data_IF_777575505208
#
_entry.id   IF_777575505208
#
_cell.length_a   1.000
_cell.length_b   1.000
_cell.length_c   1.000
_cell.angle_alpha   90.00
_cell.angle_beta   90.00
_cell.angle_gamma   90.00
#
_symmetry.space_group_name_H-M   'P 1'
#
loop_
_entity.id
_entity.type
_entity.pdbx_description
1 polymer ?
#
# COMPACT_ATOMS: atom_id res chain seq x y z
N UNK A 1 35.17 31.41 -17.29
CA UNK A 1 34.62 31.97 -16.20
C UNK A 1 34.28 30.81 -15.34
N UNK A 2 34.86 31.26 -14.33
CA UNK A 2 34.30 30.02 -12.96
C UNK A 2 33.67 30.36 -12.72
N UNK A 3 32.08 29.52 -11.89
CA UNK A 3 31.19 29.87 -11.50
C UNK A 3 31.39 30.24 -10.11
N UNK A 4 30.98 30.99 -9.53
CA UNK A 4 31.31 31.56 -7.93
C UNK A 4 31.34 30.74 -7.12
N UNK A 5 31.80 30.37 -6.28
CA UNK A 5 31.84 29.14 -5.32
C UNK A 5 30.85 29.31 -4.65
N UNK A 6 29.92 30.32 -3.94
CA UNK A 6 28.81 30.79 -3.35
C UNK A 6 27.39 30.89 -4.03
N UNK A 7 27.61 30.47 -5.89
CA UNK A 7 26.42 30.24 -6.34
C UNK A 7 26.33 28.39 -6.50
N UNK A 8 27.52 28.15 -6.45
CA UNK A 8 27.27 26.43 -6.43
C UNK A 8 26.68 25.77 -4.88
N UNK A 9 27.11 26.77 -3.98
CA UNK A 9 26.35 26.60 -2.51
C UNK A 9 25.01 26.72 -2.64
N UNK A 10 24.47 27.75 -3.00
CA UNK A 10 23.45 27.96 -3.19
C UNK A 10 22.31 26.87 -4.51
N UNK A 11 22.68 26.50 -5.27
CA UNK A 11 22.61 25.28 -5.59
C UNK A 11 22.36 23.92 -5.36
N UNK A 12 23.55 23.78 -4.72
CA UNK A 12 23.49 22.40 -3.83
C UNK A 12 22.70 22.25 -2.52
N UNK A 13 22.33 23.46 -1.93
CA UNK A 13 22.13 23.28 -1.23
C UNK A 13 20.29 22.85 -0.63
N UNK A 14 19.74 22.72 -1.58
CA UNK A 14 18.50 22.69 -1.79
C UNK A 14 17.82 20.72 -1.97
N UNK A 15 19.24 20.51 -2.94
CA UNK A 15 19.58 18.99 -3.00
C UNK A 15 20.08 18.10 -1.85
N UNK A 16 20.58 18.68 -1.07
CA UNK A 16 21.36 18.27 0.13
C UNK A 16 20.56 18.28 1.15
N UNK A 17 19.69 19.26 1.51
CA UNK A 17 18.58 19.27 2.60
C UNK A 17 17.44 18.53 2.05
N UNK A 18 17.29 18.22 0.46
CA UNK A 18 16.44 16.99 0.60
C UNK A 18 16.28 15.70 0.95
N UNK A 19 17.98 16.02 0.25
CA UNK A 19 18.48 14.32 0.23
C UNK A 19 18.29 13.80 2.22
N UNK A 20 18.83 14.62 2.74
CA UNK A 20 18.77 14.87 4.77
C UNK A 20 17.53 14.60 4.98
N UNK A 21 16.40 15.35 4.60
CA UNK A 21 14.91 15.54 4.70
C UNK A 21 14.67 13.96 4.83
N UNK A 22 14.72 13.09 3.15
CA UNK A 22 14.50 12.15 3.35
C UNK A 22 15.39 10.90 4.14
N UNK A 23 16.53 10.42 3.98
CA UNK A 23 17.29 9.60 4.56
C UNK A 23 17.88 9.86 5.81
N UNK A 24 17.73 10.88 7.06
CA UNK A 24 17.72 10.93 8.21
C UNK A 24 16.10 10.67 8.73
N UNK A 25 15.24 10.52 8.33
CA UNK A 25 14.27 9.60 9.11
C UNK A 25 13.93 7.90 8.75
N UNK A 26 15.03 7.67 7.49
CA UNK A 26 15.04 6.53 7.23
C UNK A 26 15.83 5.53 7.84
N UNK A 27 17.21 6.33 8.03
CA UNK A 27 18.38 5.65 9.27
C UNK A 27 17.56 5.47 10.67
N UNK A 28 17.09 7.07 10.91
CA UNK A 28 16.17 6.53 12.59
C UNK A 28 15.29 5.59 12.54
N UNK A 29 14.45 5.50 12.05
CA UNK A 29 13.54 3.99 11.42
C UNK A 29 14.35 2.81 11.04
N UNK A 30 15.49 2.42 11.08
CA UNK A 30 16.39 1.59 10.94
C UNK A 30 16.82 1.27 12.48
N UNK A 31 17.58 2.50 12.82
CA UNK A 31 18.37 2.31 14.75
C UNK A 31 17.46 2.29 15.65
N UNK A 32 16.03 2.27 15.33
CA UNK A 32 15.54 2.34 16.44
C UNK A 32 14.33 0.65 16.28
N UNK A 33 14.73 0.06 14.80
CA UNK A 33 14.16 -1.06 14.76
C UNK A 33 12.37 -1.21 14.90
N UNK A 34 12.25 -2.67 14.62
CA UNK A 34 10.80 -2.90 14.77
C UNK A 34 10.27 -2.59 16.01
N UNK A 35 8.51 -2.23 16.14
CA UNK A 35 8.30 -1.76 17.44
C UNK A 35 7.05 -2.89 17.40
N UNK A 36 6.56 -3.15 18.88
CA UNK A 36 5.80 -3.59 19.89
C UNK A 36 4.40 -2.79 19.55
N UNK A 37 3.11 -3.24 18.60
CA UNK A 37 2.31 -2.09 18.11
C UNK A 37 1.42 -2.67 19.19
N UNK A 38 0.90 -3.76 19.98
CA UNK A 38 0.15 -4.35 20.68
C UNK A 38 0.93 -3.01 22.23
N UNK A 39 2.04 -2.92 23.19
CA UNK A 39 2.56 -2.44 24.05
C UNK A 39 2.56 -1.12 23.40
N UNK A 40 2.58 -0.71 22.14
CA UNK A 40 2.53 1.05 22.03
C UNK A 40 1.46 1.57 22.29
N UNK A 41 0.38 0.44 21.71
CA UNK A 41 -1.34 1.50 21.60
C UNK A 41 -2.29 0.91 22.82
N UNK A 42 -1.56 -0.12 23.69
CA UNK A 42 -2.76 -1.33 24.61
C UNK A 42 -3.80 -2.04 23.45
N UNK A 43 -3.42 -1.96 22.34
CA UNK A 43 -4.21 -3.35 21.52
C UNK A 43 -4.37 -4.31 21.94
N UNK A 44 -5.94 -4.60 21.26
CA UNK A 44 -5.99 -5.98 21.33
C UNK A 44 -6.47 -6.52 20.19
N UNK A 45 -7.01 -5.86 19.17
CA UNK A 45 -7.49 -6.35 18.01
C UNK A 45 -6.80 -5.62 16.68
N UNK A 46 -6.94 -6.23 15.81
CA UNK A 46 -6.26 -5.33 14.29
C UNK A 46 -7.08 -6.02 13.26
N UNK A 47 -7.63 -5.09 12.16
CA UNK A 47 -8.31 -5.51 11.24
C UNK A 47 -6.86 -5.38 10.02
N UNK A 48 -7.05 -6.76 8.99
CA UNK A 48 -6.43 -6.72 8.10
C UNK A 48 -7.18 -7.15 6.43
N UNK A 49 -7.05 -5.95 5.70
CA UNK A 49 -7.85 -6.27 4.19
C UNK A 49 -6.68 -7.11 3.58
N UNK A 50 -7.86 -8.02 2.75
CA UNK A 50 -6.44 -8.84 2.12
C UNK A 50 -5.38 -9.70 2.78
N UNK A 51 -5.59 -10.30 3.86
CA UNK A 51 -5.23 -10.84 4.87
C UNK A 51 -4.58 -11.70 4.35
N UNK A 52 -5.43 -12.79 3.59
CA UNK A 52 -5.32 -14.00 3.25
C UNK A 52 -4.24 -14.63 2.84
N UNK A 53 -3.44 -13.37 1.85
CA UNK A 53 -2.36 -14.42 0.70
C UNK A 53 -1.23 -12.76 0.79
N UNK A 54 -0.14 -12.81 0.42
CA UNK A 54 1.10 -12.26 0.29
C UNK A 54 1.06 -11.53 1.49
N UNK A 55 1.32 -9.72 1.42
CA UNK A 55 1.30 -8.90 2.20
C UNK A 55 0.56 -9.02 3.49
N UNK A 56 -0.50 -8.95 3.22
CA UNK A 56 -1.70 -9.20 3.88
C UNK A 56 -1.70 -9.79 5.09
N UNK A 57 -0.94 -11.52 4.70
CA UNK A 57 -0.68 -12.40 5.29
C UNK A 57 0.39 -12.45 6.49
N UNK A 58 1.26 -11.94 5.31
CA UNK A 58 2.36 -11.37 6.42
C UNK A 58 2.65 -10.72 7.80
N UNK A 59 1.62 -9.71 7.36
CA UNK A 59 1.13 -8.72 8.30
C UNK A 59 0.38 -9.56 9.45
N UNK A 60 -0.62 -9.69 8.91
CA UNK A 60 -1.26 -11.17 10.22
C UNK A 60 -0.56 -12.09 11.20
N UNK A 61 0.53 -12.58 10.55
CA UNK A 61 1.42 -13.56 11.17
C UNK A 61 2.08 -12.43 12.28
N UNK A 62 2.94 -11.30 11.54
CA UNK A 62 3.06 -10.51 12.61
C UNK A 62 2.68 -9.62 13.49
N UNK A 63 1.55 -9.35 13.42
CA UNK A 63 0.65 -9.28 14.23
C UNK A 63 0.67 -10.30 15.30
N UNK A 64 0.20 -11.50 15.17
CA UNK A 64 -0.10 -12.66 15.69
C UNK A 64 1.21 -12.79 17.09
N UNK A 65 1.91 -12.88 16.31
CA UNK A 65 3.77 -12.79 17.18
C UNK A 65 3.54 -11.65 18.11
N UNK A 66 2.59 -10.73 17.86
CA UNK A 66 2.97 -9.50 19.02
C UNK A 66 1.76 -9.86 19.83
N UNK A 67 1.39 -10.97 19.61
CA UNK A 67 -0.04 -11.38 20.96
C UNK A 67 -1.12 -10.69 20.11
N UNK A 68 -1.55 -10.01 19.24
CA UNK A 68 -2.92 -9.42 18.57
C UNK A 68 -4.08 -10.22 18.20
N UNK A 69 -5.07 -9.86 18.54
CA UNK A 69 -6.20 -10.87 17.47
C UNK A 69 -6.14 -10.47 16.23
N UNK A 70 -6.42 -10.41 15.43
CA UNK A 70 -6.88 -10.39 14.16
C UNK A 70 -8.29 -10.57 13.30
N UNK A 71 -8.75 -9.89 12.19
CA UNK A 71 -9.84 -9.51 11.86
C UNK A 71 -9.25 -9.68 10.48
N UNK A 72 -9.44 -11.20 9.62
CA UNK A 72 -8.80 -11.08 8.17
C UNK A 72 -10.00 -10.86 7.36
N UNK A 73 -10.38 -9.79 6.60
CA UNK A 73 -11.26 -9.03 5.60
C UNK A 73 -10.50 -9.98 4.05
N UNK A 74 -10.83 -9.91 3.53
CA UNK A 74 -10.56 -11.25 2.42
C UNK A 74 -11.63 -11.37 1.14
N UNK A 75 -11.69 -11.85 0.08
CA UNK A 75 -12.23 -12.56 -0.78
C UNK A 75 -12.76 -13.96 -0.29
N UNK A 76 -13.83 -14.66 -0.25
CA UNK A 76 -14.17 -15.70 0.14
C UNK A 76 -14.07 -16.44 -0.76
N UNK A 77 -12.75 -16.70 -1.07
CA UNK A 77 -12.28 -17.48 -2.37
C UNK A 77 -11.10 -19.12 -1.09
N UNK A 78 -10.66 -19.64 -2.23
CA UNK A 78 -9.68 -21.00 -1.79
C UNK A 78 -8.70 -20.50 -0.54
N UNK A 79 -7.86 -19.31 -0.63
CA UNK A 79 -7.09 -19.29 0.33
C UNK A 79 -7.56 -18.24 1.93
N UNK A 80 -9.25 -18.00 2.04
CA UNK A 80 -9.18 -16.92 2.91
C UNK A 80 -9.17 -18.58 4.13
N UNK A 81 -10.35 -19.00 4.34
CA UNK A 81 -10.34 -20.21 5.23
C UNK A 81 -9.25 -20.81 5.81
N UNK A 82 -8.52 -21.65 4.77
CA UNK A 82 -6.85 -21.89 5.58
C UNK A 82 -5.82 -20.73 5.79
N UNK A 83 -5.81 -20.07 5.19
CA UNK A 83 -5.02 -18.73 6.26
C UNK A 83 -5.29 -18.43 7.77
N UNK A 84 -6.81 -18.42 7.87
CA UNK A 84 -7.32 -18.58 9.13
C UNK A 84 -6.71 -19.36 9.97
N UNK A 85 -7.35 -20.63 9.46
CA UNK A 85 -6.86 -22.06 10.42
C UNK A 85 -5.51 -22.09 10.63
N UNK A 86 -4.69 -21.96 9.65
CA UNK A 86 -2.87 -22.04 9.88
C UNK A 86 -2.76 -20.70 10.90
N UNK A 87 -3.33 -19.89 11.01
CA UNK A 87 -2.90 -18.93 11.92
C UNK A 87 -3.28 -18.74 13.11
N UNK A 88 -4.71 -19.67 13.34
CA UNK A 88 -5.13 -20.14 14.95
C UNK A 88 -4.58 -21.46 15.04
N UNK A 89 -4.13 -22.08 13.86
CA UNK A 89 -3.31 -23.32 14.91
C UNK A 89 -1.72 -22.57 15.13
N UNK A 90 -0.97 -22.12 14.31
CA UNK A 90 0.06 -21.42 14.85
C UNK A 90 -0.10 -20.36 16.52
N UNK A 91 -1.16 -19.80 16.34
CA UNK A 91 -0.63 -18.76 17.60
C UNK A 91 -1.67 -19.06 18.42
N UNK A 92 -2.19 -20.04 19.59
CA UNK A 92 -3.22 -20.60 20.04
C UNK A 92 -3.36 -19.98 21.16
N UNK A 93 -2.66 -18.62 21.05
CA UNK A 93 -2.94 -17.47 22.64
C UNK A 93 -3.73 -16.63 22.07
N UNK A 94 -4.34 -16.02 20.71
CA UNK A 94 -4.96 -15.12 19.56
C UNK A 94 -6.31 -15.74 19.13
N UNK A 95 -7.20 -14.95 18.45
CA UNK A 95 -8.36 -14.90 18.12
C UNK A 95 -8.20 -15.00 16.65
N UNK A 96 -8.55 -15.09 15.53
CA UNK A 96 -8.56 -15.00 14.36
C UNK A 96 -10.42 -15.44 13.14
N UNK A 97 -10.38 -14.12 13.20
CA UNK A 97 -11.99 -14.05 12.61
C UNK A 97 -11.71 -13.93 11.27
N UNK A 98 -12.16 -14.73 10.53
CA UNK A 98 -12.70 -14.53 8.45
C UNK A 98 -13.44 -13.76 8.62
N UNK A 99 -13.64 -12.80 7.60
CA UNK A 99 -14.71 -12.32 7.04
C UNK A 99 -14.53 -12.38 5.65
N UNK A 100 -15.13 -13.05 4.90
CA UNK A 100 -15.01 -13.38 3.46
C UNK A 100 -16.25 -11.85 2.80
N UNK A 101 -15.08 -10.70 2.42
CA UNK A 101 -16.08 -9.75 1.62
C UNK A 101 -15.54 -9.92 -0.06
N UNK A 102 -16.38 -9.26 -1.00
CA UNK A 102 -15.66 -8.74 -1.93
C UNK A 102 -15.96 -7.41 -1.79
N UNK A 103 -14.91 -6.31 -2.24
CA UNK A 103 -14.51 -4.94 -2.36
C UNK A 103 -14.77 -4.47 -3.74
N UNK A 104 -16.09 -4.73 -4.08
CA UNK A 104 -17.03 -4.04 -5.23
C UNK A 104 -17.78 -3.52 -5.24
N UNK A 105 -18.19 -2.08 -6.19
CA UNK A 105 -19.33 -1.37 -6.00
C UNK A 105 -20.69 -1.95 -5.00
N UNK A 106 -21.25 -1.16 -4.63
CA UNK A 106 -22.46 -2.03 -4.04
C UNK A 106 -22.53 -2.93 -3.18
N UNK A 107 -21.00 -3.90 -2.90
CA UNK A 107 -21.33 -4.90 -1.72
C UNK A 107 -21.35 -4.50 -0.40
N UNK A 108 -21.50 -5.29 0.16
CA UNK A 108 -21.46 -5.15 1.80
C UNK A 108 -20.55 -5.32 2.52
N UNK A 109 -19.25 -5.24 1.62
CA UNK A 109 -18.22 -5.34 2.79
C UNK A 109 -18.06 -4.48 4.04
N UNK A 110 -18.81 -3.47 4.49
CA UNK A 110 -18.20 -2.09 5.61
C UNK A 110 -19.25 -2.90 6.46
N UNK A 111 -20.25 -2.83 6.10
CA UNK A 111 -21.13 -4.09 7.30
C UNK A 111 -21.13 -5.21 7.56
N UNK A 112 -19.98 -6.05 6.84
CA UNK A 112 -19.89 -7.04 7.78
C UNK A 112 -18.61 -7.05 8.55
N UNK A 113 -17.60 -6.08 8.26
CA UNK A 113 -16.90 -6.14 8.84
C UNK A 113 -16.94 -5.08 9.98
N UNK A 114 -18.02 -4.31 9.92
CA UNK A 114 -18.76 -3.66 11.50
C UNK A 114 -19.31 -4.88 12.34
N UNK A 115 -19.94 -5.97 11.43
CA UNK A 115 -20.70 -6.70 12.33
C UNK A 115 -19.87 -7.91 12.86
N UNK A 116 -18.62 -8.57 12.38
CA UNK A 116 -17.66 -8.62 13.11
C UNK A 116 -16.60 -8.10 13.73
N UNK A 117 -16.51 -7.19 13.88
CA UNK A 117 -15.75 -6.40 15.08
C UNK A 117 -16.53 -5.52 16.18
N UNK A 118 -18.22 -5.72 16.02
CA UNK A 118 -19.10 -4.94 17.17
C UNK A 118 -18.91 -5.18 18.45
N UNK A 119 -18.14 -6.46 19.02
CA UNK A 119 -17.84 -6.15 20.53
C UNK A 119 -16.22 -5.95 20.83
N UNK A 120 -15.60 -5.62 19.43
CA UNK A 120 -14.16 -5.32 19.58
C UNK A 120 -13.43 -4.09 19.37
N UNK A 121 -12.77 -3.61 20.34
CA UNK A 121 -11.90 -2.45 20.29
C UNK A 121 -10.73 -2.25 19.25
N UNK A 122 -11.14 -1.95 17.89
CA UNK A 122 -10.31 -2.68 17.26
C UNK A 122 -9.10 -1.26 17.03
N UNK A 123 -7.91 -1.07 17.70
CA UNK A 123 -7.19 0.08 17.40
C UNK A 123 -5.72 -0.24 16.46
N UNK A 124 -5.84 -1.15 15.60
CA UNK A 124 -4.69 -1.40 14.63
C UNK A 124 -5.80 -1.62 12.93
N UNK A 125 -5.65 -0.83 12.29
CA UNK A 125 -6.07 -0.93 10.47
C UNK A 125 -4.78 -0.80 9.79
N UNK A 126 -5.29 -2.26 9.10
CA UNK A 126 -4.18 -2.13 7.39
C UNK A 126 -5.05 -2.33 6.55
N UNK A 127 -5.26 -1.36 5.83
CA UNK A 127 -6.00 -1.02 4.25
C UNK A 127 -4.67 -1.72 3.60
N UNK A 128 -4.81 -2.96 3.27
CA UNK A 128 -3.82 -3.83 2.52
C UNK A 128 -4.47 -4.05 1.16
N UNK A 129 -5.80 -4.47 0.92
CA UNK A 129 -6.27 -5.72 -0.03
C UNK A 129 -6.24 -4.42 -1.31
N UNK A 130 -6.09 -5.03 -2.55
CA UNK A 130 -5.66 -4.44 -3.40
C UNK A 130 -5.47 -5.37 -4.88
N UNK A 131 -5.64 -5.08 -6.08
CA UNK A 131 -5.19 -5.61 -7.35
C UNK A 131 -4.82 -5.05 -8.32
N UNK A 132 -4.39 -5.46 -9.64
CA UNK A 132 -4.54 -4.47 -10.79
C UNK A 132 -5.36 -4.97 -12.07
N UNK A 133 -5.90 -4.13 -12.57
CA UNK A 133 -6.27 -4.64 -14.12
C UNK A 133 -4.77 -4.04 -15.12
N UNK A 134 -4.42 -4.77 -15.93
CA UNK A 134 -4.22 -4.32 -17.13
C UNK A 134 -4.25 -3.97 -18.16
N UNK A 135 -4.09 -3.45 -19.30
CA UNK A 135 -3.96 -3.49 -20.42
C UNK A 135 -4.21 -1.78 -21.17
N UNK A 136 -4.60 -1.56 -22.46
CA UNK A 136 -4.94 -0.21 -22.70
C UNK A 136 -6.43 -0.07 -22.17
N UNK A 137 -6.29 1.38 -21.80
CA UNK A 137 -7.65 2.08 -20.86
C UNK A 137 -9.47 1.64 -21.37
N UNK A 138 -9.44 1.78 -22.88
CA UNK A 138 -10.45 1.56 -23.59
C UNK A 138 -10.59 -0.02 -24.11
N UNK A 139 -9.45 -0.56 -23.87
CA UNK A 139 -10.07 -2.13 -23.80
C UNK A 139 -10.44 -2.55 -23.28
N UNK A 140 -10.25 -2.54 -21.54
CA UNK A 140 -10.88 -3.16 -20.23
C UNK A 140 -12.24 -2.87 -20.08
N UNK A 141 -12.93 -3.61 -19.81
CA UNK A 141 -14.38 -3.42 -19.46
C UNK A 141 -14.76 -2.45 -18.52
N UNK A 142 -15.56 -1.17 -18.30
CA UNK A 142 -15.72 -0.53 -17.46
C UNK A 142 -15.95 -0.85 -16.23
N UNK A 143 -16.38 -1.88 -15.91
CA UNK A 143 -17.17 -2.62 -14.21
C UNK A 143 -15.76 -3.20 -13.81
N UNK A 144 -14.58 -3.66 -14.54
CA UNK A 144 -13.40 -3.88 -13.69
C UNK A 144 -12.43 -2.99 -13.30
N UNK A 145 -12.73 -1.64 -13.83
CA UNK A 145 -11.82 -0.07 -13.84
C UNK A 145 -12.61 0.38 -12.33
N UNK A 146 -13.82 -0.29 -12.24
CA UNK A 146 -14.89 0.59 -11.38
C UNK A 146 -14.32 -0.78 -9.90
N UNK A 147 -14.42 -1.18 -10.27
CA UNK A 147 -14.01 -2.50 -9.25
C UNK A 147 -12.69 -2.66 -8.76
N UNK A 148 -12.04 -2.21 -9.53
CA UNK A 148 -10.56 -1.69 -9.23
C UNK A 148 -10.30 -0.38 -8.34
N UNK A 149 -11.01 0.63 -9.12
CA UNK A 149 -11.18 1.69 -7.75
C UNK A 149 -11.59 1.47 -6.37
N UNK A 150 -12.69 0.70 -6.72
CA UNK A 150 -13.40 0.20 -5.23
C UNK A 150 -12.06 -0.67 -4.22
N UNK A 151 -11.97 -1.33 -4.75
CA UNK A 151 -10.92 -2.21 -3.84
C UNK A 151 -9.83 -1.65 -3.51
N UNK A 152 -8.84 -0.62 -4.33
CA UNK A 152 -7.83 0.00 -4.25
C UNK A 152 -7.77 1.32 -3.47
N UNK A 153 -9.03 1.92 -3.34
CA UNK A 153 -9.02 3.63 -3.23
C UNK A 153 -10.35 3.51 -2.21
N UNK A 154 -11.53 3.49 -2.57
CA UNK A 154 -12.74 3.98 -1.97
C UNK A 154 -13.18 2.77 -0.36
N UNK A 155 -12.75 1.88 -0.88
CA UNK A 155 -13.19 1.01 0.56
C UNK A 155 -11.98 1.13 1.44
N UNK A 156 -11.02 1.41 1.42
CA UNK A 156 -9.61 1.70 2.37
C UNK A 156 -10.81 3.31 3.24
N UNK A 157 -11.22 4.34 2.20
CA UNK A 157 -11.74 5.43 3.10
C UNK A 157 -13.25 4.99 3.69
N UNK A 158 -13.81 4.39 3.43
CA UNK A 158 -14.94 3.92 4.09
C UNK A 158 -14.46 3.17 5.20
N UNK A 159 -13.57 1.75 5.46
CA UNK A 159 -13.10 1.37 6.53
C UNK A 159 -12.51 2.60 7.31
N UNK A 160 -11.29 3.31 7.25
CA UNK A 160 -10.79 3.62 7.73
C UNK A 160 -11.85 5.00 8.13
N UNK A 161 -12.59 5.47 7.86
CA UNK A 161 -13.83 6.34 8.65
C UNK A 161 -14.59 6.00 9.63
N UNK A 162 -14.91 4.08 9.59
CA UNK A 162 -15.53 3.74 11.07
C UNK A 162 -14.63 3.24 11.56
N UNK A 163 -13.20 2.72 11.51
CA UNK A 163 -12.27 2.93 12.42
C UNK A 163 -11.60 3.90 13.26
N UNK A 164 -11.68 5.00 12.53
CA UNK A 164 -11.12 6.38 13.02
C UNK A 164 -12.06 6.75 13.93
N UNK A 165 -13.24 7.08 13.61
CA UNK A 165 -13.95 7.52 14.35
C UNK A 165 -14.59 6.55 15.43
N UNK A 166 -14.27 5.42 15.21
CA UNK A 166 -14.85 4.84 16.52
C UNK A 166 -13.42 4.58 17.61
N UNK A 167 -12.13 5.03 17.63
CA UNK A 167 -11.28 4.79 18.12
C UNK A 167 -11.21 6.62 18.65
N UNK A 168 -11.81 7.09 17.76
CA UNK A 168 -12.13 8.70 18.61
C UNK A 168 -12.65 8.95 19.60
N UNK A 169 -14.15 8.15 19.13
CA UNK A 169 -15.25 7.95 20.15
C UNK A 169 -15.10 7.67 21.49
N UNK A 170 -14.20 6.55 21.62
CA UNK A 170 -13.51 5.62 22.60
C UNK A 170 -12.27 6.40 23.34
N UNK A 171 -11.90 7.22 23.05
CA UNK A 171 -10.22 7.98 23.26
C UNK A 171 -9.50 6.73 22.84
N UNK A 172 -9.65 5.94 22.17
CA UNK A 172 -8.03 4.77 22.06
C UNK A 172 -7.04 5.28 21.17
N UNK A 173 -5.82 5.15 21.57
CA UNK A 173 -4.83 5.31 20.54
C UNK A 173 -4.61 4.21 19.54
N UNK A 174 -3.80 4.48 18.79
CA UNK A 174 -3.92 3.26 17.46
C UNK A 174 -3.27 3.69 16.53
N UNK A 175 -3.49 2.63 15.36
CA UNK A 175 -2.71 2.98 13.78
C UNK A 175 -3.98 2.87 12.77
N UNK A 176 -3.40 3.38 11.68
CA UNK A 176 -3.78 3.14 10.37
C UNK A 176 -3.32 3.13 9.27
N UNK A 177 -2.43 2.10 8.55
CA UNK A 177 -1.45 1.88 7.63
C UNK A 177 -2.36 1.35 6.73
N UNK A 178 -1.99 1.95 5.22
CA UNK A 178 -2.67 1.62 3.84
C UNK A 178 -0.80 1.57 2.87
N UNK A 179 -1.48 0.11 1.93
CA UNK A 179 -0.49 -0.16 1.16
C UNK A 179 -0.80 0.61 -0.24
N UNK A 180 0.21 1.17 -0.57
CA UNK A 180 0.34 1.72 -1.57
C UNK A 180 1.30 1.66 -2.39
N UNK A 181 1.75 2.09 -3.32
CA UNK A 181 3.08 1.46 -4.45
C UNK A 181 4.03 2.42 -4.72
N UNK A 182 5.08 2.09 -5.15
CA UNK A 182 6.02 3.32 -6.01
C UNK A 182 5.33 3.81 -7.24
N UNK A 183 4.51 2.87 -8.15
CA UNK A 183 3.10 3.03 -8.89
C UNK A 183 2.85 4.49 -8.38
N UNK A 184 2.97 4.85 -7.60
CA UNK A 184 1.51 6.06 -7.18
C UNK A 184 2.77 7.89 -7.63
N UNK A 185 4.07 7.21 -8.01
CA UNK A 185 4.96 8.03 -8.43
C UNK A 185 4.97 8.61 -9.74
N UNK A 186 4.75 7.69 -10.35
CA UNK A 186 4.99 7.83 -12.15
C UNK A 186 3.81 7.58 -12.46
N UNK A 187 3.54 8.12 -13.86
CA UNK A 187 2.41 7.32 -15.30
C UNK A 187 2.94 6.02 -14.98
N UNK A 188 1.53 5.47 -15.51
CA UNK A 188 1.31 3.98 -15.07
C UNK A 188 0.56 3.82 -16.32
N UNK A 189 1.19 3.63 -17.56
CA UNK A 189 -0.06 2.91 -18.89
C UNK A 189 0.20 1.69 -18.56
N UNK A 190 -0.87 1.27 -19.49
CA UNK A 190 -1.78 -0.10 -19.37
C UNK A 190 -1.95 -0.58 -17.79
N UNK A 191 -1.98 0.41 -16.52
CA UNK A 191 -1.93 0.05 -15.06
C UNK A 191 -2.80 0.98 -15.00
N UNK A 192 -3.46 2.46 -15.52
CA UNK A 192 -3.94 3.31 -15.09
C UNK A 192 -4.66 3.36 -13.46
N UNK A 193 -5.78 3.04 -13.63
CA UNK A 193 -6.28 2.71 -12.69
C UNK A 193 -5.74 2.22 -10.99
N UNK A 194 -4.80 1.08 -11.25
CA UNK A 194 -3.93 0.88 -10.51
C UNK A 194 -3.12 2.15 -10.43
N UNK A 195 -2.33 2.60 -10.86
CA UNK A 195 -1.46 3.71 -10.45
C UNK A 195 -2.20 5.12 -9.81
N UNK A 196 -3.11 5.21 -10.58
CA UNK A 196 -4.21 6.23 -10.16
C UNK A 196 -4.85 6.40 -8.36
N UNK A 197 -5.17 4.75 -7.94
CA UNK A 197 -5.49 4.62 -6.89
C UNK A 197 -4.41 4.74 -6.16
N UNK A 198 -3.07 4.12 -5.95
CA UNK A 198 -1.99 4.17 -5.31
C UNK A 198 -1.36 5.36 -5.17
N UNK A 199 -1.74 6.74 -6.29
CA UNK A 199 -1.71 7.93 -5.59
C UNK A 199 -2.47 8.65 -4.66
N UNK A 200 -3.79 8.19 -4.80
CA UNK A 200 -4.81 8.71 -4.20
C UNK A 200 -4.36 7.87 -2.66
N UNK A 201 -4.12 6.98 -2.45
CA UNK A 201 -3.85 6.06 -1.08
C UNK A 201 -2.60 6.97 -0.17
N UNK A 202 -1.64 7.75 -1.54
CA UNK A 202 -1.08 8.23 -0.87
C UNK A 202 -0.91 9.87 -0.58
N UNK A 203 -1.82 10.26 -1.14
CA UNK A 203 -2.34 11.43 -0.90
C UNK A 203 -3.14 11.86 0.58
N UNK A 204 -4.26 10.43 0.00
CA UNK A 204 -5.30 10.39 1.28
C UNK A 204 -4.80 10.41 3.09
N UNK A 205 -3.78 8.85 2.99
CA UNK A 205 -2.95 8.82 3.93
C UNK A 205 -2.47 10.00 4.56
N UNK A 206 -1.62 10.60 3.66
CA UNK A 206 -0.79 12.11 3.93
C UNK A 206 -1.72 13.09 4.63
N UNK A 207 -2.76 13.10 4.27
CA UNK A 207 -4.20 14.31 4.86
C UNK A 207 -4.64 13.86 5.80
N UNK A 208 -4.78 12.97 5.86
CA UNK A 208 -5.61 12.27 7.19
C UNK A 208 -4.49 11.86 8.50
N UNK A 209 -3.07 12.21 8.37
CA UNK A 209 -2.64 11.74 9.30
C UNK A 209 -2.63 13.18 9.73
N UNK A 210 -2.51 14.20 9.49
CA UNK A 210 -2.49 15.32 9.79
C UNK A 210 -3.84 16.33 10.80
N UNK A 211 -5.05 14.87 10.51
CA UNK A 211 -6.42 15.51 11.58
C UNK A 211 -6.00 14.42 12.59
N UNK A 212 -5.36 13.07 12.25
CA UNK A 212 -5.39 12.18 13.42
C UNK A 212 -4.28 11.93 14.36
N UNK A 213 -3.40 12.34 14.10
CA UNK A 213 -2.01 12.60 14.55
C UNK A 213 -2.20 13.05 15.76
N UNK A 214 -2.96 14.37 16.15
CA UNK A 214 -3.33 14.55 17.30
C UNK A 214 -4.38 14.07 18.76
N UNK A 215 -4.87 13.09 17.67
CA UNK A 215 -6.05 12.34 18.59
C UNK A 215 -5.27 10.60 18.97
N UNK A 216 -3.67 11.14 18.49
CA UNK A 216 -3.46 9.74 19.29
C UNK A 216 -2.87 8.17 18.32
N UNK A 217 -3.69 8.81 16.79
CA UNK A 217 -4.14 8.03 15.84
C UNK A 217 -2.80 8.07 14.48
N UNK A 218 -2.35 7.13 14.87
CA UNK A 218 -0.87 7.18 13.93
C UNK A 218 -0.96 6.74 12.34
N UNK A 219 -1.02 6.96 11.42
CA UNK A 219 -0.82 7.46 9.93
C UNK A 219 0.26 6.81 9.27
N UNK A 220 0.31 6.16 8.20
CA UNK A 220 1.27 4.81 7.76
C UNK A 220 0.92 4.86 6.67
N UNK A 221 1.36 5.26 5.55
CA UNK A 221 1.50 4.95 4.08
C UNK A 221 2.98 4.24 3.89
N UNK A 222 2.81 3.03 3.01
CA UNK A 222 3.80 2.56 2.73
C UNK A 222 3.70 2.20 1.29
N UNK A 223 5.01 2.49 0.54
CA UNK A 223 5.15 1.99 -1.33
C UNK A 223 6.48 1.02 -1.32
N UNK A 224 5.89 0.11 -1.41
CA UNK A 224 6.32 -1.28 -1.53
C UNK A 224 6.95 -1.40 -3.20
N UNK A 225 8.43 -1.76 -2.96
CA UNK A 225 9.08 -2.38 -4.05
C UNK A 225 7.99 -3.76 -4.66
N UNK A 226 8.19 -3.89 -5.91
CA UNK A 226 7.52 -5.42 -6.31
C UNK A 226 7.78 -6.46 -5.26
N UNK A 227 6.63 -7.49 -5.17
CA UNK A 227 6.89 -8.37 -4.20
C UNK A 227 6.36 -9.73 -4.79
N UNK A 228 6.91 -10.76 -4.41
CA UNK A 228 6.60 -11.95 -4.89
C UNK A 228 5.50 -12.83 -4.23
N UNK A 229 4.53 -11.90 -4.66
CA UNK A 229 3.10 -12.62 -4.25
C UNK A 229 2.27 -12.99 -5.62
N UNK A 230 0.72 -13.97 -5.61
CA UNK A 230 -0.15 -14.02 -5.84
C UNK A 230 -0.59 -12.81 -6.94
N UNK A 231 -0.59 -11.30 -6.42
CA UNK A 231 -0.95 -10.69 -6.81
C UNK A 231 -0.97 -10.36 -8.48
N UNK A 232 0.26 -11.20 -8.85
CA UNK A 232 0.66 -10.60 -10.47
C UNK A 232 0.31 -11.95 -11.26
N UNK A 233 -0.36 -13.22 -10.80
CA UNK A 233 -0.71 -14.09 -11.08
C UNK A 233 -2.19 -13.88 -11.83
N UNK A 234 -2.76 -13.08 -11.38
CA UNK A 234 -4.26 -13.05 -12.08
C UNK A 234 -4.46 -11.81 -13.33
N UNK A 235 -3.09 -11.72 -13.70
CA UNK A 235 -2.72 -10.52 -14.92
C UNK A 235 -3.04 -10.89 -16.03
N UNK A 236 -4.01 -11.00 -16.39
CA UNK A 236 -4.60 -10.79 -18.07
C UNK A 236 -3.74 -10.69 -19.00
N UNK A 237 -3.36 -9.24 -19.17
CA UNK A 237 -2.14 -8.97 -20.22
C UNK A 237 -0.58 -9.26 -19.48
N UNK A 238 0.01 -9.98 -20.14
CA UNK A 238 1.35 -9.84 -19.70
C UNK A 238 2.22 -8.55 -20.04
N UNK A 239 2.88 -7.75 -18.93
CA UNK A 239 3.68 -6.67 -19.28
C UNK A 239 5.23 -7.03 -19.48
N UNK A 240 6.04 -6.79 -20.48
CA UNK A 240 7.33 -7.40 -20.15
C UNK A 240 8.18 -6.59 -19.09
N UNK A 241 7.80 -5.28 -19.04
CA UNK A 241 8.33 -4.58 -18.48
C UNK A 241 8.26 -4.85 -16.83
N UNK A 242 6.63 -5.28 -16.57
CA UNK A 242 6.41 -6.35 -15.21
C UNK A 242 6.87 -7.31 -14.95
N UNK A 243 7.23 -7.99 -15.81
CA UNK A 243 8.15 -9.35 -15.78
C UNK A 243 9.69 -9.10 -15.54
N UNK A 244 10.22 -7.84 -15.84
CA UNK A 244 11.60 -7.41 -15.71
C UNK A 244 11.58 -7.06 -14.21
N UNK A 245 10.43 -6.41 -13.78
CA UNK A 245 10.29 -5.62 -12.22
C UNK A 245 10.38 -7.00 -11.33
N UNK A 246 9.46 -8.24 -12.34
CA UNK A 246 9.39 -9.51 -10.89
C UNK A 246 10.54 -10.07 -10.31
N UNK A 247 11.71 -9.90 -10.90
CA UNK A 247 13.16 -9.97 -10.62
C UNK A 247 13.64 -9.56 -9.89
N UNK A 248 13.14 -8.19 -9.35
CA UNK A 248 13.63 -7.78 -8.03
C UNK A 248 12.52 -7.59 -6.84
N UNK A 249 11.83 -8.35 -6.77
CA UNK A 249 10.44 -8.47 -6.12
C UNK A 249 11.27 -9.02 -5.17
N UNK A 250 10.87 -8.38 -3.72
CA UNK A 250 10.99 -9.08 -2.23
C UNK A 250 10.23 -10.04 -2.14
N UNK A 251 10.57 -10.99 -1.03
CA UNK A 251 9.80 -11.73 -0.24
C UNK A 251 8.30 -11.03 0.68
N UNK A 252 7.15 -11.35 1.23
CA UNK A 252 6.37 -10.87 1.92
C UNK A 252 6.37 -10.46 2.63
N UNK A 253 7.61 -11.37 3.38
CA UNK A 253 7.42 -11.97 4.90
C UNK A 253 8.48 -11.15 5.50
N UNK A 254 9.44 -10.16 4.20
CA UNK A 254 10.38 -9.19 4.55
C UNK A 254 9.87 -7.77 5.10
N UNK A 255 8.50 -7.32 4.39
CA UNK A 255 7.93 -5.81 4.49
C UNK A 255 7.32 -5.78 5.97
N UNK A 256 6.58 -6.83 6.57
CA UNK A 256 6.35 -6.18 8.18
C UNK A 256 7.30 -5.57 9.00
N UNK A 257 8.51 -5.87 8.75
CA UNK A 257 9.63 -5.68 9.67
C UNK A 257 9.75 -3.69 9.42
N UNK A 258 10.03 -3.72 8.42
CA UNK A 258 10.15 -2.29 7.79
C UNK A 258 8.57 -1.47 8.11
N UNK A 259 7.42 -2.04 7.64
CA UNK A 259 5.87 -1.12 7.64
C UNK A 259 6.13 -1.12 9.38
N UNK A 260 6.41 -1.83 10.42
CA UNK A 260 5.95 -1.51 11.56
C UNK A 260 6.83 -0.69 12.36
N UNK A 261 8.78 -1.39 11.91
CA UNK A 261 9.38 -0.23 11.95
C UNK A 261 9.23 2.05 11.66
N UNK A 262 8.30 1.61 10.91
CA UNK A 262 7.77 3.24 10.26
C UNK A 262 6.71 3.73 11.31
N UNK A 263 5.64 2.93 11.72
CA UNK A 263 4.55 3.09 11.34
C UNK A 263 4.39 4.28 13.10
N UNK A 264 4.32 5.74 12.61
CA UNK A 264 4.08 6.45 13.71
C UNK A 264 5.63 6.92 13.75
N UNK A 265 6.28 7.21 12.98
CA UNK A 265 8.07 7.42 13.07
C UNK A 265 7.92 8.08 11.31
N UNK A 266 7.43 8.09 10.97
CA UNK A 266 7.13 8.54 9.15
C UNK A 266 5.68 8.31 8.77
N UNK A 267 5.27 9.24 7.73
CA UNK A 267 3.40 9.35 7.13
C UNK A 267 3.76 8.49 5.92
N UNK A 268 4.56 8.83 5.02
CA UNK A 268 5.12 8.11 3.88
C UNK A 268 6.38 7.09 4.14
N UNK A 269 6.43 5.56 3.43
CA UNK A 269 7.73 4.65 3.77
C UNK A 269 7.70 4.16 2.17
N UNK A 270 9.06 4.37 2.08
CA UNK A 270 9.37 3.72 0.72
C UNK A 270 9.92 2.83 1.37
N UNK A 271 9.69 1.51 0.81
CA UNK A 271 10.41 0.00 1.37
C UNK A 271 11.10 -0.59 -0.08
N UNK A 272 12.05 -1.21 0.17
CA UNK A 272 12.70 -1.61 -0.23
C UNK A 272 13.84 -0.96 -2.32
N UNK A 273 14.62 -1.13 -2.51
CA UNK A 273 15.54 -0.39 -3.13
C UNK A 273 14.71 0.46 -4.37
N UNK A 274 14.28 -0.82 -5.20
CA UNK A 274 13.44 0.05 -6.44
C UNK A 274 12.63 0.72 -6.12
N UNK A 275 11.70 0.81 -5.22
CA UNK A 275 10.75 2.04 -4.12
C UNK A 275 11.49 3.03 -4.12
N UNK A 276 12.57 3.24 -3.31
CA UNK A 276 13.67 4.32 -3.02
C UNK A 276 14.32 4.63 -4.26
N UNK A 277 14.92 4.17 -5.35
CA UNK A 277 14.96 4.10 -6.70
C UNK A 277 13.85 5.32 -7.46
N UNK A 278 13.10 4.53 -7.64
CA UNK A 278 11.92 5.25 -8.11
C UNK A 278 11.71 6.99 -7.17
N UNK A 279 11.69 6.90 -5.91
CA UNK A 279 11.57 8.18 -5.54
C UNK A 279 12.34 9.50 -5.75
N UNK A 280 13.57 9.12 -5.82
CA UNK A 280 14.85 9.83 -6.39
C UNK A 280 14.52 9.81 -7.61
N UNK A 281 14.21 9.29 -8.18
CA UNK A 281 14.68 9.55 -9.87
C UNK A 281 13.52 10.34 -10.16
N UNK A 282 12.09 10.15 -9.80
CA UNK A 282 11.07 11.29 -10.02
C UNK A 282 11.09 12.06 -9.23
N UNK A 283 11.84 12.87 -8.45
CA UNK A 283 12.17 13.98 -7.68
C UNK A 283 13.32 14.54 -8.58
N UNK A 284 13.88 14.38 -9.33
CA UNK A 284 15.22 14.93 -10.16
C UNK A 284 13.87 15.59 -11.53
N UNK A 285 12.66 15.42 -11.87
CA UNK A 285 12.05 15.49 -12.94
C UNK A 285 10.34 16.40 -12.34
N UNK A 286 10.15 17.49 -13.06
CA UNK A 286 8.50 17.80 -12.84
C UNK A 286 8.16 16.88 -13.32
N UNK A 287 6.54 16.51 -12.69
CA UNK A 287 6.20 15.42 -13.10
C UNK A 287 5.10 15.75 -14.47
N UNK A 288 5.13 16.97 -14.73
CA UNK A 288 4.74 16.80 -16.12
C UNK A 288 5.86 16.83 -17.25
N UNK A 289 6.98 17.19 -16.90
CA UNK A 289 8.24 16.74 -18.03
C UNK A 289 8.38 14.83 -17.82
N UNK A 290 8.21 14.84 -16.49
CA UNK A 290 8.03 12.86 -16.72
C UNK A 290 6.84 12.38 -17.72
N UNK A 291 5.90 13.00 -17.36
CA UNK A 291 4.58 12.62 -18.22
C UNK A 291 5.02 12.73 -19.59
N UNK A 292 5.69 13.80 -20.36
CA UNK A 292 5.83 14.12 -21.86
C UNK A 292 6.73 12.86 -22.10
N UNK A 293 8.07 12.63 -21.39
CA UNK A 293 9.29 11.69 -21.50
C UNK A 293 8.35 10.59 -21.86
N UNK A 294 7.30 9.92 -20.68
CA UNK A 294 6.82 8.52 -20.98
C UNK A 294 5.98 8.63 -21.81
N UNK A 295 5.18 9.05 -22.47
CA UNK A 295 4.21 9.89 -23.88
C UNK A 295 4.98 9.49 -24.63
N UNK A 296 6.07 9.70 -25.15
CA UNK A 296 7.20 9.87 -25.80
C UNK A 296 7.52 8.60 -26.30
N UNK A 297 8.23 7.52 -25.20
CA UNK A 297 8.45 6.56 -25.29
C UNK A 297 7.75 5.49 -25.56
N UNK A 298 6.86 5.40 -24.69
CA UNK A 298 5.56 4.57 -24.45
C UNK A 298 4.89 3.87 -25.73
N UNK A 299 4.82 4.31 -27.08
CA UNK A 299 4.84 3.72 -28.25
C UNK A 299 5.46 2.60 -28.94
N UNK A 300 7.19 3.14 -28.28
CA UNK A 300 8.21 2.43 -28.48
C UNK A 300 8.48 1.07 -27.86
N UNK A 301 7.89 1.07 -27.07
CA UNK A 301 7.69 0.33 -26.26
C UNK A 301 7.64 -1.27 -26.38
N UNK A 302 7.95 -2.77 -26.52
CA UNK A 302 7.64 -3.99 -27.26
C UNK A 302 5.91 -4.27 -26.42
N UNK A 303 5.42 -4.14 -25.51
CA UNK A 303 4.29 -4.13 -24.59
C UNK A 303 3.39 -3.40 -25.57
N UNK A 304 3.32 -2.11 -25.34
CA UNK A 304 2.77 -0.61 -26.27
C UNK A 304 2.32 -1.51 -28.33
N UNK A 305 3.76 -1.81 -28.42
CA UNK A 305 3.51 -2.35 -29.84
C UNK A 305 2.48 -3.94 -29.89
N UNK A 306 2.70 -4.48 -28.94
CA UNK A 306 1.89 -5.38 -29.47
C UNK A 306 0.55 -5.54 -28.72
N UNK A 307 0.29 -5.10 -27.87
CA UNK A 307 -1.11 -4.32 -27.07
C UNK A 307 -1.89 -3.75 -28.58
N UNK A 308 -1.12 -2.77 -29.12
CA UNK A 308 -2.09 -1.83 -30.22
C UNK A 308 -2.27 -2.26 -31.41
N UNK A 309 -1.67 -3.43 -31.66
CA UNK A 309 -1.65 -4.34 -32.73
C UNK A 309 -3.04 -5.06 -32.23
N UNK A 310 -3.67 -5.64 -31.09
CA UNK A 310 -4.32 -6.21 -30.83
C UNK A 310 -5.33 -5.53 -30.72
N UNK A 311 -5.82 -3.43 -30.51
CA UNK A 311 -6.61 -3.12 -29.94
C UNK A 311 -6.84 -2.55 -31.45
N UNK A 312 -5.98 -2.79 -32.82
CA UNK A 312 -6.99 -2.73 -34.24
C UNK A 312 -8.03 -3.55 -34.42
N UNK A 313 -7.96 -4.83 -33.95
CA UNK A 313 -8.49 -6.09 -34.23
C UNK A 313 -9.85 -6.09 -33.06
N UNK A 314 -10.39 -5.25 -32.30
CA UNK A 314 -11.45 -5.13 -31.62
C UNK A 314 -12.64 -4.47 -32.12
#
# INVERSE_FOLDING_TARGET
>A
MAVPTFLLYILAAPTALWLAAYFLPLLYIRLRGVQDLKKKYGASWAVVTGGSTGIGRAICEELAKQGLNVVVAALPDKFLEPAVAELSAAYKGQEFVAVGVSFAPGADYLEKIKAATADKDVQIVFNNAGFIVTGFFDTQPLGKHLVNMECNATAAVAITHHFAAAMMRKGLRGCIVFTSSASAYIPNPFAIIYGATKAFMSQFAASIAVELQCKGIDVCVVHPSPVASNFYNKVEHKIDSMESFKKLAVDPSELPREIFASIGRCVLRDVGNTAVGMRLGVALLPYSALAHIIALVAPFLPDYVENDKKRGQV
#
